data_IF_154894730005
#
_entry.id   IF_154894730005
#
_cell.length_a   1.000
_cell.length_b   1.000
_cell.length_c   1.000
_cell.angle_alpha   90.00
_cell.angle_beta   90.00
_cell.angle_gamma   90.00
#
_symmetry.space_group_name_H-M   'P 1'
#
loop_
_entity.id
_entity.type
_entity.pdbx_description
1 polymer ?
#
# COMPACT_ATOMS: atom_id res chain seq x y z
N UNK A 1 -12.68 16.88 -2.12
CA UNK A 1 -11.58 17.08 -2.11
C UNK A 1 -10.62 15.47 -2.01
N UNK A 2 -9.91 15.75 -3.44
CA UNK A 2 -9.40 14.37 -4.29
C UNK A 2 -8.72 13.92 -3.28
N UNK A 3 -8.26 12.68 -3.14
CA UNK A 3 -7.39 11.52 -1.99
C UNK A 3 -5.65 12.31 -2.42
N UNK A 4 -5.16 12.32 -1.43
CA UNK A 4 -3.68 12.54 -1.65
C UNK A 4 -2.74 11.29 -2.44
N UNK A 5 -2.01 11.22 -3.10
CA UNK A 5 -1.00 9.94 -2.85
C UNK A 5 -0.89 8.98 -1.67
N UNK A 6 -0.63 9.94 -0.90
CA UNK A 6 -0.48 9.20 0.44
C UNK A 6 -1.28 8.25 0.74
N UNK A 7 -2.88 8.57 0.64
CA UNK A 7 -4.18 8.32 0.98
C UNK A 7 -4.39 7.40 0.05
N UNK A 8 -4.04 7.40 -1.10
CA UNK A 8 -4.76 5.73 -2.12
C UNK A 8 -3.28 5.15 -1.84
N UNK A 9 -2.20 5.73 -2.07
CA UNK A 9 -1.45 4.33 -1.50
C UNK A 9 -1.35 3.80 -0.30
N UNK A 10 -1.58 4.09 1.13
CA UNK A 10 -1.78 3.76 1.99
C UNK A 10 -3.63 2.48 2.45
N UNK A 11 -4.73 3.36 1.31
CA UNK A 11 -5.63 2.14 1.06
C UNK A 11 -4.98 0.98 0.09
N UNK A 12 -4.09 1.47 -0.76
CA UNK A 12 -4.40 0.04 -1.68
C UNK A 12 -3.39 -1.13 -0.37
N UNK A 13 -2.27 -0.85 0.28
CA UNK A 13 -1.53 -1.55 0.97
C UNK A 13 -2.76 -2.29 1.92
N UNK A 14 -3.10 -1.66 2.39
CA UNK A 14 -4.55 -2.14 3.22
C UNK A 14 -5.24 -2.69 2.51
N UNK A 15 -5.65 -2.73 1.67
CA UNK A 15 -6.70 -4.15 0.43
C UNK A 15 -5.78 -4.73 0.50
N UNK A 16 -4.76 -4.64 -0.40
CA UNK A 16 -3.76 -6.24 -0.87
C UNK A 16 -3.34 -6.52 0.33
N UNK A 17 -2.65 -6.35 1.25
CA UNK A 17 -2.24 -6.99 2.13
C UNK A 17 -3.07 -7.47 3.03
N UNK A 18 -4.71 -7.41 3.03
CA UNK A 18 -5.88 -7.74 3.96
C UNK A 18 -5.88 -8.64 3.30
N UNK A 19 -6.34 -8.98 1.80
CA UNK A 19 -6.64 -10.03 1.32
C UNK A 19 -5.64 -11.19 1.21
N UNK A 20 -3.93 -11.23 1.29
CA UNK A 20 -3.19 -12.11 1.73
C UNK A 20 -3.34 -12.78 3.23
N UNK A 21 -4.30 -11.74 4.07
CA UNK A 21 -4.34 -12.01 5.30
C UNK A 21 -3.26 -11.58 6.16
N UNK A 22 -2.20 -10.93 6.11
CA UNK A 22 -1.01 -10.22 6.61
C UNK A 22 -1.71 -9.73 7.59
N UNK A 23 -2.77 -9.09 7.97
CA UNK A 23 -3.76 -8.28 8.81
C UNK A 23 -3.78 -8.98 10.71
N UNK A 24 -3.06 -10.05 10.47
CA UNK A 24 -2.76 -10.96 11.56
C UNK A 24 -1.68 -11.70 12.01
N UNK A 25 -1.50 -12.27 13.27
CA UNK A 25 0.32 -12.43 13.46
C UNK A 25 0.93 -11.02 14.03
N UNK A 26 0.44 -10.22 13.96
CA UNK A 26 1.34 -8.84 14.44
C UNK A 26 1.27 -8.79 15.70
N UNK A 27 2.54 -8.67 16.68
CA UNK A 27 2.86 -8.42 18.57
C UNK A 27 1.85 -7.46 18.59
N UNK A 28 1.29 -6.16 17.61
CA UNK A 28 0.95 -5.34 18.30
C UNK A 28 -0.24 -5.23 17.60
N UNK A 29 -1.05 -6.39 17.13
CA UNK A 29 -2.06 -6.14 15.91
C UNK A 29 -2.52 -5.73 15.23
N UNK A 30 -3.56 -5.58 15.18
CA UNK A 30 -3.91 -4.36 13.98
C UNK A 30 -3.30 -3.27 14.14
N UNK A 31 -2.98 -2.82 14.77
CA UNK A 31 -2.06 -1.47 14.61
C UNK A 31 -0.80 -1.25 14.53
N UNK A 32 -0.20 -2.60 14.00
CA UNK A 32 1.27 -2.68 13.71
C UNK A 32 1.00 -3.04 12.47
N UNK A 33 -0.10 -3.93 12.01
CA UNK A 33 -0.65 -3.92 10.74
C UNK A 33 -0.35 -2.69 10.06
N UNK A 34 -1.24 -1.53 10.45
CA UNK A 34 -1.62 -0.40 10.08
C UNK A 34 -0.69 0.77 9.88
N UNK A 35 0.88 0.15 11.00
CA UNK A 35 1.89 0.96 10.69
C UNK A 35 3.05 0.87 9.46
N UNK A 36 2.98 -0.81 8.98
CA UNK A 36 3.25 -1.34 8.50
C UNK A 36 3.05 -0.71 7.07
N UNK A 37 1.86 -0.81 6.85
CA UNK A 37 0.79 -0.34 5.85
C UNK A 37 0.70 1.01 5.29
N UNK A 38 1.73 2.02 6.66
CA UNK A 38 1.74 2.86 6.25
C UNK A 38 3.19 3.75 6.11
N UNK A 39 3.96 2.72 6.29
CA UNK A 39 5.26 3.39 6.13
C UNK A 39 5.70 2.83 4.52
N UNK A 40 5.04 1.40 4.14
CA UNK A 40 5.51 1.09 3.05
C UNK A 40 4.20 1.81 2.02
N UNK A 41 3.32 2.65 2.40
CA UNK A 41 2.88 3.44 1.28
C UNK A 41 3.66 4.88 1.24
N UNK A 42 4.58 5.27 2.41
CA UNK A 42 5.10 6.64 2.19
C UNK A 42 6.23 6.15 1.11
N UNK A 43 6.89 4.88 1.18
CA UNK A 43 8.32 4.72 0.27
C UNK A 43 7.46 4.72 -0.72
N UNK A 44 6.43 3.51 -1.08
CA UNK A 44 5.54 3.35 -2.35
C UNK A 44 5.54 4.94 -3.28
N UNK A 45 4.67 5.90 -2.37
CA UNK A 45 5.06 7.33 -3.13
C UNK A 45 6.05 7.89 -3.32
N UNK A 46 6.68 8.13 -2.26
CA UNK A 46 8.54 8.50 -2.64
C UNK A 46 9.08 7.50 -4.08
N UNK A 47 8.91 6.63 -4.28
CA UNK A 47 9.52 5.86 -5.04
C UNK A 47 8.81 6.23 -6.58
N UNK A 48 7.56 5.81 -6.54
CA UNK A 48 7.10 6.27 -7.59
C UNK A 48 6.65 7.44 -8.41
N UNK A 49 6.63 8.38 -7.71
CA UNK A 49 6.81 9.62 -7.64
C UNK A 49 8.52 10.18 -8.93
N UNK A 50 9.55 9.31 -8.15
CA UNK A 50 10.40 9.23 -9.50
C UNK A 50 10.63 8.74 -10.33
N UNK A 51 9.87 8.02 -10.67
CA UNK A 51 10.08 7.24 -12.31
C UNK A 51 8.29 7.07 -12.81
N UNK A 52 7.23 7.72 -12.02
CA UNK A 52 6.20 7.37 -12.93
C UNK A 52 5.36 8.41 -12.60
N UNK A 53 4.14 8.30 -13.03
CA UNK A 53 3.26 9.51 -13.26
C UNK A 53 2.70 9.40 -11.49
N UNK A 54 2.19 10.04 -11.15
CA UNK A 54 1.20 10.23 -9.95
C UNK A 54 -0.30 9.07 -10.28
N UNK A 55 -0.05 7.70 -8.91
CA UNK A 55 -1.77 7.38 -9.17
C UNK A 55 -2.76 8.59 -9.34
N UNK A 56 -3.76 7.40 -10.68
CA UNK A 56 -4.84 8.59 -11.02
C UNK A 56 -6.18 8.14 -10.31
N UNK A 57 -6.47 7.29 -9.66
CA UNK A 57 -7.39 7.07 -8.79
C UNK A 57 -6.64 5.52 -7.78
N UNK A 58 -8.01 5.07 -7.30
CA UNK A 58 -7.81 4.07 -6.00
C UNK A 58 -7.33 2.70 -6.78
N UNK A 59 -8.02 2.36 -8.00
CA UNK A 59 -7.98 0.82 -8.33
C UNK A 59 -6.79 1.10 -8.83
N UNK A 60 -5.82 2.41 -9.67
CA UNK A 60 -4.75 2.79 -10.32
C UNK A 60 -3.47 2.12 -8.77
N UNK A 61 -3.57 2.77 -7.52
CA UNK A 61 -2.91 2.37 -6.60
C UNK A 61 -2.91 1.29 -6.30
N UNK A 62 -4.12 0.30 -6.15
CA UNK A 62 -4.59 -0.99 -5.96
C UNK A 62 -3.31 -1.86 -6.62
N UNK A 63 -3.68 -1.71 -7.96
CA UNK A 63 -2.37 -2.03 -8.83
C UNK A 63 -1.26 -2.51 -8.54
N UNK A 64 -0.86 -0.98 -8.56
CA UNK A 64 0.81 -0.70 -8.82
C UNK A 64 0.93 -1.67 -7.24
N UNK A 65 0.45 -1.74 -6.58
CA UNK A 65 0.46 -2.40 -4.94
C UNK A 65 0.22 -3.60 -5.16
N UNK A 66 -0.62 -4.11 -5.87
CA UNK A 66 -0.75 -5.50 -6.04
C UNK A 66 0.32 -6.37 -6.56
N UNK A 67 0.70 -5.86 -7.74
CA UNK A 67 1.93 -6.20 -8.68
C UNK A 67 2.91 -6.07 -7.49
N UNK A 68 3.44 -5.03 -6.57
CA UNK A 68 4.59 -5.01 -6.19
C UNK A 68 4.78 -6.42 -4.78
N UNK A 69 3.30 -6.67 -4.43
CA UNK A 69 2.83 -8.06 -3.52
C UNK A 69 3.93 -9.19 -4.33
N UNK A 70 3.28 -9.41 -5.48
CA UNK A 70 3.57 -10.51 -6.51
C UNK A 70 5.00 -10.45 -6.23
N UNK A 71 5.99 -9.84 -6.15
CA UNK A 71 7.62 -10.26 -6.35
C UNK A 71 7.92 -10.87 -4.62
N UNK A 72 6.72 -9.92 -3.88
CA UNK A 72 7.30 -10.37 -1.80
C UNK A 72 6.62 -11.85 -1.85
N UNK A 73 5.87 -12.45 -2.36
CA UNK A 73 5.20 -13.47 -1.92
C UNK A 73 5.70 -14.90 -2.88
N UNK A 74 6.38 -14.38 -3.73
CA UNK A 74 7.03 -15.71 -4.67
C UNK A 74 8.28 -16.12 -4.03
#
# INVERSE_FOLDING_TARGET
>A
MAKTQMQLANRAWRTETKSLGWHHGWKTGRRGWKAFCRENAAITVEEHLKTDPPFEDQADANWHVAEELTYWTN
#
